data_IF_123666922910
#
_entry.id   IF_123666922910
#
_cell.length_a   1.000
_cell.length_b   1.000
_cell.length_c   1.000
_cell.angle_alpha   90.00
_cell.angle_beta   90.00
_cell.angle_gamma   90.00
#
_symmetry.space_group_name_H-M   'P 1'
#
loop_
_entity.id
_entity.type
_entity.pdbx_description
1 polymer ?
#
# COMPACT_ATOMS: atom_id res chain seq x y z
N UNK A 1 0.74 -89.24 25.70
CA UNK A 1 -0.52 -89.49 24.74
C UNK A 1 -1.50 -88.34 24.45
N UNK A 2 -1.17 -87.87 23.27
CA UNK A 2 -1.47 -87.00 22.12
C UNK A 2 -2.98 -87.05 22.29
N UNK A 3 -3.49 -85.59 22.86
CA UNK A 3 -4.88 -85.41 21.68
C UNK A 3 -4.98 -83.20 22.22
N UNK A 4 -5.41 -82.91 21.11
CA UNK A 4 -5.60 -81.45 20.58
C UNK A 4 -6.39 -80.89 21.91
N UNK A 5 -6.54 -79.45 21.80
CA UNK A 5 -6.65 -78.31 20.90
C UNK A 5 -6.53 -76.90 21.46
N UNK A 6 -6.65 -76.37 20.18
CA UNK A 6 -6.37 -74.67 19.65
C UNK A 6 -7.24 -74.34 20.33
N UNK A 7 -6.85 -73.19 20.90
CA UNK A 7 -7.24 -71.75 20.85
C UNK A 7 -5.78 -70.45 20.80
N UNK A 8 -5.76 -69.71 19.80
CA UNK A 8 -5.06 -68.76 19.73
C UNK A 8 -5.33 -67.47 20.83
N UNK A 9 -4.55 -66.84 21.67
CA UNK A 9 -4.57 -66.01 21.91
C UNK A 9 -3.11 -65.10 22.11
N UNK A 10 -2.76 -64.36 20.63
CA UNK A 10 -1.85 -63.39 20.70
C UNK A 10 -2.34 -62.15 21.44
N UNK A 11 -1.69 -61.95 22.08
CA UNK A 11 -2.00 -60.36 22.72
C UNK A 11 -0.86 -59.75 21.87
N UNK A 12 -0.99 -58.73 20.84
CA UNK A 12 -0.34 -57.46 20.60
C UNK A 12 -0.74 -56.79 20.73
N UNK A 13 0.50 -56.13 22.10
CA UNK A 13 -0.15 -54.58 22.40
C UNK A 13 1.17 -53.59 21.80
N UNK A 14 0.09 -53.08 20.35
CA UNK A 14 0.49 -52.20 19.55
C UNK A 14 0.12 -50.93 19.83
N UNK A 15 0.98 -50.36 20.21
CA UNK A 15 1.01 -48.82 20.58
C UNK A 15 0.59 -47.91 19.35
N UNK A 16 -0.62 -47.24 19.05
CA UNK A 16 -1.10 -46.27 18.32
C UNK A 16 -1.16 -45.25 18.75
N UNK A 17 0.17 -44.16 18.70
CA UNK A 17 0.16 -42.94 19.28
C UNK A 17 -0.71 -42.24 17.88
N UNK A 18 -1.63 -41.65 17.64
CA UNK A 18 -2.34 -40.94 16.48
C UNK A 18 -1.37 -39.64 16.69
N UNK A 19 -0.74 -39.16 15.62
CA UNK A 19 -0.05 -37.36 15.94
C UNK A 19 -1.02 -37.25 15.21
N UNK A 20 -2.11 -36.35 15.25
CA UNK A 20 -3.31 -35.89 14.29
C UNK A 20 -2.43 -34.56 13.72
N UNK A 21 -2.11 -34.68 12.95
CA UNK A 21 -1.34 -33.34 12.18
C UNK A 21 -2.48 -32.00 12.01
N UNK A 22 -2.38 -30.88 13.11
CA UNK A 22 -3.20 -29.81 12.63
C UNK A 22 -2.76 -28.80 12.06
N UNK A 23 -3.18 -28.85 10.27
CA UNK A 23 -2.81 -27.86 9.34
C UNK A 23 -3.07 -26.21 10.39
N UNK A 24 -2.55 -25.37 10.96
CA UNK A 24 -3.23 -24.11 11.00
C UNK A 24 -3.26 -23.58 9.47
N UNK A 25 -4.37 -23.59 8.99
CA UNK A 25 -4.65 -22.50 7.90
C UNK A 25 -4.01 -21.21 8.20
N UNK A 26 -3.18 -20.18 7.49
CA UNK A 26 -2.74 -19.02 7.37
C UNK A 26 -3.90 -18.01 7.22
N UNK A 27 -4.58 -17.29 8.46
CA UNK A 27 -6.17 -16.58 8.30
C UNK A 27 -5.95 -15.37 7.47
N UNK A 28 -5.92 -15.02 6.24
CA UNK A 28 -6.15 -14.06 5.87
C UNK A 28 -6.45 -12.79 5.99
N UNK A 29 -5.63 -11.79 6.31
CA UNK A 29 -5.90 -10.57 7.37
C UNK A 29 -6.55 -9.46 6.30
N UNK A 30 -8.01 -9.34 7.21
CA UNK A 30 -8.65 -8.89 6.25
C UNK A 30 -8.91 -7.36 6.64
N UNK A 31 -7.37 -7.26 6.79
CA UNK A 31 -7.49 -5.42 7.23
C UNK A 31 -7.69 -4.86 5.41
N UNK A 32 -8.14 -4.05 5.39
CA UNK A 32 -8.00 -3.25 3.68
C UNK A 32 -6.55 -2.65 3.50
N UNK A 33 -6.11 -3.12 2.75
CA UNK A 33 -4.76 -2.07 2.25
C UNK A 33 -4.26 -0.91 2.14
N UNK A 34 -3.36 -0.64 3.33
CA UNK A 34 -3.43 0.93 2.88
C UNK A 34 -2.23 1.95 2.07
N UNK A 35 -2.44 3.07 1.93
CA UNK A 35 -1.46 3.79 1.12
C UNK A 35 -0.36 3.17 1.47
N UNK A 36 0.92 3.25 0.65
CA UNK A 36 2.24 2.90 0.94
C UNK A 36 2.58 4.26 0.24
N UNK A 37 3.22 4.86 1.10
CA UNK A 37 4.50 6.08 0.18
C UNK A 37 5.69 5.95 0.90
N UNK A 38 6.46 6.06 -0.17
CA UNK A 38 7.90 5.63 -0.20
C UNK A 38 8.57 6.97 -1.02
N UNK A 39 10.00 7.77 0.48
CA UNK A 39 10.62 8.57 -0.53
C UNK A 39 11.85 7.66 -0.83
N UNK A 40 12.03 8.10 -2.06
CA UNK A 40 13.30 7.78 -2.91
C UNK A 40 14.35 8.29 -3.22
N UNK A 41 13.92 9.49 -2.85
CA UNK A 41 15.11 10.89 -2.99
C UNK A 41 14.37 12.12 -1.95
N UNK A 42 15.46 12.63 -1.49
CA UNK A 42 15.17 13.65 -0.56
C UNK A 42 16.35 14.53 -0.54
N UNK A 43 16.38 15.89 -1.23
CA UNK A 43 17.92 16.19 -1.34
C UNK A 43 17.67 17.75 -1.45
N UNK A 44 18.63 18.85 -1.33
CA UNK A 44 18.86 20.24 -1.67
C UNK A 44 18.67 20.39 -3.13
N UNK A 45 18.10 21.47 -3.09
CA UNK A 45 18.20 21.92 -4.82
C UNK A 45 19.52 23.18 -4.61
N UNK A 46 20.77 22.47 -4.46
CA UNK A 46 21.70 23.90 -4.37
C UNK A 46 21.69 25.03 -5.16
N UNK A 47 21.17 25.22 -6.47
CA UNK A 47 21.03 26.60 -7.30
C UNK A 47 19.55 27.22 -6.64
N UNK A 48 18.75 27.15 -5.41
CA UNK A 48 17.50 27.67 -5.23
C UNK A 48 17.62 27.56 -3.81
N UNK A 49 17.31 28.91 -3.57
CA UNK A 49 17.77 29.32 -1.69
C UNK A 49 16.44 28.62 -1.12
N UNK A 50 16.27 27.95 -0.18
CA UNK A 50 15.94 27.12 0.65
C UNK A 50 14.45 26.23 0.04
N UNK A 51 15.13 25.41 -0.99
CA UNK A 51 14.67 24.16 -1.85
C UNK A 51 15.16 23.27 -1.85
N UNK A 52 14.10 22.08 -1.71
CA UNK A 52 14.64 21.10 -1.54
C UNK A 52 13.95 20.06 -2.61
N UNK A 53 14.16 18.82 -3.04
CA UNK A 53 13.48 17.76 -3.79
C UNK A 53 13.01 16.86 -3.34
N UNK A 54 11.76 16.15 -3.36
CA UNK A 54 11.52 15.02 -2.59
C UNK A 54 11.18 14.36 -4.04
N UNK A 55 11.46 13.35 -4.00
CA UNK A 55 11.30 12.34 -5.40
C UNK A 55 10.06 10.81 -4.19
N UNK A 56 8.97 10.55 -4.81
CA UNK A 56 8.37 9.26 -3.85
C UNK A 56 7.61 8.11 -5.36
N UNK A 57 7.57 6.86 -4.80
CA UNK A 57 6.48 6.37 -5.11
C UNK A 57 5.62 6.17 -4.45
N UNK A 58 4.67 6.08 -4.86
CA UNK A 58 2.66 6.05 -4.21
C UNK A 58 2.29 4.52 -4.58
N UNK A 59 1.73 4.05 -3.91
CA UNK A 59 1.00 2.89 -3.94
C UNK A 59 -0.69 3.05 -3.41
N UNK A 60 -1.51 3.07 -3.95
CA UNK A 60 -2.88 3.32 -3.31
C UNK A 60 -3.53 2.14 -3.56
N UNK A 61 -4.37 1.80 -2.76
CA UNK A 61 -5.12 0.49 -3.05
C UNK A 61 -6.32 1.12 -3.66
N UNK A 62 -7.41 -0.18 -4.34
CA UNK A 62 -8.56 -0.07 -4.76
C UNK A 62 -9.26 0.59 -3.78
N UNK A 63 -9.86 1.45 -4.57
CA UNK A 63 -10.90 2.50 -4.06
C UNK A 63 -10.66 2.88 -3.02
N UNK A 64 -9.32 3.24 -2.37
CA UNK A 64 -8.69 3.71 -1.19
C UNK A 64 -8.97 5.56 -1.75
N UNK A 65 -9.34 5.94 -0.55
CA UNK A 65 -9.19 7.57 -0.80
C UNK A 65 -8.03 8.42 0.01
N UNK A 66 -7.63 9.08 -0.56
CA UNK A 66 -5.97 9.98 -0.10
C UNK A 66 -6.58 11.14 0.50
N UNK A 67 -6.55 11.45 1.28
CA UNK A 67 -7.35 12.46 2.63
C UNK A 67 -7.28 13.76 2.13
N UNK A 68 -7.80 14.89 2.19
CA UNK A 68 -7.57 15.98 1.92
C UNK A 68 -6.00 16.86 2.07
N UNK A 69 -5.24 17.60 1.70
CA UNK A 69 -4.15 17.58 2.38
C UNK A 69 -3.28 19.06 1.40
N UNK A 70 -2.45 19.75 1.50
CA UNK A 70 -1.53 20.52 1.08
C UNK A 70 -0.39 20.02 1.21
N UNK A 71 0.59 20.73 0.51
CA UNK A 71 2.41 20.67 0.54
C UNK A 71 2.97 22.37 0.47
N UNK A 72 3.94 22.94 1.75
CA UNK A 72 4.60 23.60 1.05
C UNK A 72 5.56 23.74 0.27
N UNK A 73 5.18 23.27 -1.28
CA UNK A 73 5.55 22.95 -2.38
C UNK A 73 5.23 22.79 -3.56
N UNK A 74 5.20 22.80 -4.74
CA UNK A 74 4.70 22.52 -5.94
C UNK A 74 4.71 20.67 -6.36
N UNK A 75 3.78 20.03 -6.38
CA UNK A 75 3.61 18.59 -6.92
C UNK A 75 3.74 18.59 -8.26
N UNK A 76 4.32 17.45 -8.95
CA UNK A 76 4.23 16.40 -10.28
C UNK A 76 3.96 15.12 -9.98
N UNK A 77 3.22 14.38 -10.29
CA UNK A 77 2.63 13.48 -10.64
C UNK A 77 2.85 12.52 -11.70
N UNK A 78 3.43 11.49 -12.08
CA UNK A 78 3.15 10.71 -12.77
C UNK A 78 2.88 9.52 -12.71
N UNK A 79 2.04 9.21 -13.27
CA UNK A 79 0.85 7.59 -13.21
C UNK A 79 1.85 6.45 -13.91
N UNK A 80 2.50 5.43 -12.95
CA UNK A 80 2.98 4.30 -13.52
C UNK A 80 1.64 3.42 -13.83
N UNK A 81 0.62 3.01 -12.89
CA UNK A 81 -0.27 1.84 -12.81
C UNK A 81 -1.64 2.33 -12.60
N UNK A 82 -2.42 1.95 -13.29
CA UNK A 82 -4.07 2.23 -12.92
C UNK A 82 -4.71 3.51 -13.22
N UNK A 83 -5.67 4.06 -12.36
CA UNK A 83 -6.26 4.99 -12.25
C UNK A 83 -7.26 5.60 -11.52
N UNK A 84 -7.84 6.70 -11.36
CA UNK A 84 -8.53 7.67 -10.31
C UNK A 84 -8.84 8.49 -10.72
N UNK A 85 -9.16 9.57 -9.83
CA UNK A 85 -9.73 10.98 -9.16
C UNK A 85 -9.28 11.82 -8.95
N UNK A 86 -8.68 13.06 -8.97
CA UNK A 86 -8.20 14.28 -8.59
C UNK A 86 -8.81 15.18 -8.23
N UNK A 87 -8.68 15.74 -7.05
CA UNK A 87 -9.39 16.94 -7.16
C UNK A 87 -8.81 18.32 -6.26
N UNK A 88 -8.34 19.05 -6.99
CA UNK A 88 -8.14 20.51 -6.41
C UNK A 88 -9.42 21.10 -5.63
N UNK A 89 -9.02 21.83 -4.60
CA UNK A 89 -9.99 23.14 -4.22
C UNK A 89 -9.93 23.85 -5.42
N UNK A 90 -11.51 23.98 -5.27
CA UNK A 90 -12.06 25.15 -6.20
C UNK A 90 -12.29 24.51 -7.54
N UNK A 91 -11.81 23.43 -7.95
CA UNK A 91 -11.79 22.86 -9.23
C UNK A 91 -12.91 21.63 -9.69
N UNK A 92 -13.05 21.88 -10.75
CA UNK A 92 -13.12 20.14 -11.28
C UNK A 92 -13.10 19.08 -10.70
N UNK A 93 -13.59 17.65 -10.51
CA UNK A 93 -13.00 16.34 -10.69
C UNK A 93 -12.10 15.79 -11.74
N UNK A 94 -10.98 15.51 -11.73
CA UNK A 94 -10.22 15.50 -12.86
C UNK A 94 -10.09 13.68 -13.10
N UNK A 95 -10.67 12.86 -13.67
CA UNK A 95 -9.54 11.23 -14.22
C UNK A 95 -8.29 11.62 -14.39
N UNK A 96 -7.85 10.65 -13.84
CA UNK A 96 -6.34 10.51 -14.52
C UNK A 96 -5.99 8.32 -14.82
N UNK A 97 -5.04 8.16 -15.44
CA UNK A 97 -4.50 6.84 -15.71
C UNK A 97 -3.52 6.57 -15.77
N UNK A 98 -2.64 5.36 -16.61
CA UNK A 98 -1.54 5.16 -16.08
C UNK A 98 -0.70 6.18 -17.77
N UNK A 99 0.07 6.88 -17.40
CA UNK A 99 0.88 7.81 -18.24
C UNK A 99 0.31 9.29 -18.33
N UNK A 100 -0.39 9.26 -17.88
CA UNK A 100 -0.63 10.83 -17.31
C UNK A 100 -0.40 11.61 -16.17
N UNK A 101 -0.11 12.93 -16.26
CA UNK A 101 0.94 13.50 -15.48
C UNK A 101 -0.07 14.82 -15.01
N UNK A 102 0.06 14.54 -13.64
CA UNK A 102 -0.74 15.89 -12.50
C UNK A 102 0.05 16.86 -12.22
N UNK A 103 -0.37 18.13 -12.06
CA UNK A 103 0.67 19.55 -11.31
C UNK A 103 -0.67 19.72 -10.38
N UNK A 104 0.38 19.74 -9.01
CA UNK A 104 -0.23 20.75 -8.06
C UNK A 104 0.32 21.76 -7.75
N UNK A 105 -0.28 22.68 -7.33
CA UNK A 105 0.16 24.37 -7.44
C UNK A 105 0.72 24.18 -5.63
N UNK A 106 1.57 25.22 -5.80
CA UNK A 106 1.72 25.71 -4.50
C UNK A 106 1.03 26.00 -3.55
N UNK A 107 1.09 25.05 -1.97
CA UNK A 107 0.30 24.97 -1.14
C UNK A 107 -1.38 24.78 -1.47
N UNK A 108 -1.57 24.47 -2.72
CA UNK A 108 -3.17 23.74 -3.26
C UNK A 108 -3.96 22.89 -2.26
N UNK A 109 -4.42 22.95 -1.71
CA UNK A 109 -5.49 21.53 -1.20
C UNK A 109 -5.72 20.99 -2.15
N UNK A 110 -5.81 19.46 -2.41
CA UNK A 110 -6.09 18.49 -2.75
C UNK A 110 -6.04 17.33 -2.48
N UNK A 111 -7.08 16.39 -3.34
CA UNK A 111 -7.12 14.99 -2.75
C UNK A 111 -7.34 13.73 -3.74
N UNK A 112 -7.50 13.03 -3.56
CA UNK A 112 -7.82 11.93 -4.76
C UNK A 112 -7.80 10.43 -3.95
N UNK A 113 -9.10 9.67 -5.45
CA UNK A 113 -9.49 8.18 -5.13
C UNK A 113 -8.90 7.65 -5.97
N UNK A 114 -8.31 6.66 -6.04
CA UNK A 114 -8.24 5.38 -6.80
C UNK A 114 -9.51 4.80 -6.75
N UNK A 115 -9.17 3.90 -8.71
CA UNK A 115 -10.12 3.47 -8.79
C UNK A 115 -10.17 1.77 -8.64
N UNK A 116 -10.74 1.08 -9.73
CA UNK A 116 -11.46 -0.30 -8.69
C UNK A 116 -9.92 -1.39 -8.78
N UNK A 117 -8.98 -0.68 -9.15
CA UNK A 117 -7.63 -1.53 -9.37
C UNK A 117 -6.38 -0.74 -9.07
N UNK A 118 -6.91 0.23 -7.58
CA UNK A 118 -5.75 0.67 -7.36
C UNK A 118 -5.20 2.29 -8.13
N UNK A 119 -4.03 2.60 -7.65
CA UNK A 119 -2.67 3.36 -8.71
C UNK A 119 -1.66 3.32 -8.06
N UNK A 120 -1.05 3.31 -9.07
CA UNK A 120 1.06 4.01 -8.39
C UNK A 120 1.55 5.15 -9.34
N UNK A 121 2.17 5.90 -8.70
CA UNK A 121 2.51 6.61 -9.57
C UNK A 121 3.80 7.15 -8.64
N UNK A 122 4.90 7.66 -9.61
CA UNK A 122 6.06 8.73 -9.12
C UNK A 122 5.60 10.18 -8.77
N UNK A 123 5.89 10.59 -7.78
CA UNK A 123 5.41 11.96 -7.49
C UNK A 123 7.15 12.66 -7.15
N UNK A 124 7.00 13.62 -8.04
CA UNK A 124 8.35 14.82 -7.58
C UNK A 124 7.45 16.03 -6.95
N UNK A 125 8.41 16.01 -5.92
CA UNK A 125 7.69 17.57 -5.42
C UNK A 125 9.31 18.39 -5.95
N UNK A 126 8.84 19.53 -5.88
CA UNK A 126 9.84 21.14 -5.21
C UNK A 126 9.41 21.77 -4.16
N UNK A 127 9.60 21.82 -2.77
CA UNK A 127 9.43 21.57 -1.84
C UNK A 127 9.84 22.55 -0.81
N UNK A 128 9.81 23.05 0.23
CA UNK A 128 10.56 24.59 0.72
C UNK A 128 11.23 23.55 2.14
N UNK A 129 12.79 23.47 2.16
CA UNK A 129 13.32 22.87 3.35
C UNK A 129 12.98 23.18 4.39
N UNK A 130 12.71 22.04 5.13
CA UNK A 130 12.68 22.08 6.50
C UNK A 130 10.92 22.41 6.92
N UNK A 131 10.47 22.50 6.31
CA UNK A 131 8.65 22.66 6.23
C UNK A 131 8.25 20.65 6.27
N UNK A 132 7.19 20.52 7.00
CA UNK A 132 6.36 18.97 6.57
C UNK A 132 6.20 18.88 5.53
N UNK A 133 6.26 17.69 4.77
CA UNK A 133 6.23 17.24 3.64
C UNK A 133 4.69 17.60 3.87
N UNK A 134 3.69 16.82 4.24
CA UNK A 134 2.36 16.88 3.90
C UNK A 134 1.76 17.80 5.36
N UNK A 135 0.56 18.56 4.86
CA UNK A 135 -0.28 19.53 6.11
C UNK A 135 -1.80 19.17 5.28
N UNK A 136 -2.11 18.65 6.54
CA UNK A 136 -3.62 18.29 6.67
C UNK A 136 -4.63 19.36 6.37
N UNK A 137 -5.55 19.12 5.46
CA UNK A 137 -6.66 20.29 5.34
C UNK A 137 -7.65 20.08 5.74
N UNK A 138 -8.94 20.21 6.34
CA UNK A 138 -10.46 20.04 6.80
C UNK A 138 -11.56 20.21 5.70
#
# INVERSE_FOLDING_TARGET
MNRLHRVDLLVLIAAVVAITSTTFAAQADDTPPKPRLETLLHAVLEGVDSTEVILSHIDIPPAAAFPRHYHPGEEFVYVLEGSGTAQLEGDEEMQFKAGDVVKIPFERVHWAKAGAEGFKAIVFRVHKTGMPERIMAE
#
